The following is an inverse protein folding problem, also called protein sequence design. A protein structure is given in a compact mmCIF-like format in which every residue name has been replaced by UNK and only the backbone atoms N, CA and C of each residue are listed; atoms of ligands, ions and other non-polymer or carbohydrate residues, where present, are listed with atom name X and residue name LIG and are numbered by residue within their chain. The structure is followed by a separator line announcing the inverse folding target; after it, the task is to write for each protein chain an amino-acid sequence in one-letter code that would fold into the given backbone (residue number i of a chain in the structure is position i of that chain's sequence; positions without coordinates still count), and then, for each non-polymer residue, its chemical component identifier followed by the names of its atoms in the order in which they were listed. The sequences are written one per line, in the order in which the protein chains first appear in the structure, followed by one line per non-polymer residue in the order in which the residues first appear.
data_IF_305085057453
#
_entry.id   IF_305085057453
#
_cell.length_a   1.000
_cell.length_b   1.000
_cell.length_c   1.000
_cell.angle_alpha   90.00
_cell.angle_beta   90.00
_cell.angle_gamma   90.00
#
_symmetry.space_group_name_H-M   'P 1'
#
loop_
_entity.id
_entity.type
_entity.pdbx_description
1 polymer ?
#
# COMPACT_ATOMS: atom_id res chain seq x y z
N UNK A 1 -45.41 12.78 -4.10
CA UNK A 1 -44.08 13.10 -4.28
C UNK A 1 -43.57 12.32 -2.74
N UNK A 2 -42.48 11.32 -3.15
CA UNK A 2 -41.41 10.77 -2.04
C UNK A 2 -39.99 11.31 -2.11
N UNK A 3 -39.54 11.43 -1.73
CA UNK A 3 -38.53 11.78 -1.50
C UNK A 3 -37.14 10.87 -2.08
N UNK A 4 -37.06 10.66 -3.38
CA UNK A 4 -35.54 9.68 -3.55
C UNK A 4 -34.90 9.71 -3.26
N UNK A 5 -34.28 10.49 -2.55
CA UNK A 5 -33.03 10.85 -1.63
C UNK A 5 -32.07 10.12 -1.14
N UNK A 6 -33.39 9.30 -0.50
CA UNK A 6 -32.53 8.33 1.23
C UNK A 6 -31.94 6.79 0.60
N UNK A 7 -32.16 6.71 -0.71
CA UNK A 7 -31.92 5.05 -1.06
C UNK A 7 -30.28 5.13 -1.99
N UNK A 8 -29.94 6.33 -2.07
CA UNK A 8 -28.56 6.25 -2.64
C UNK A 8 -27.36 6.18 -1.07
N UNK A 9 -27.66 6.86 -0.77
CA UNK A 9 -26.79 7.08 0.51
C UNK A 9 -26.68 6.21 1.06
N UNK A 10 -27.40 4.78 1.67
CA UNK A 10 -27.31 3.88 2.55
C UNK A 10 -26.41 2.54 1.73
N UNK A 11 -26.42 2.58 0.64
CA UNK A 11 -25.65 1.34 -0.27
C UNK A 11 -24.30 2.43 -0.02
N UNK A 12 -23.70 3.58 -0.37
CA UNK A 12 -22.72 3.69 -0.28
C UNK A 12 -21.36 3.64 0.53
N UNK A 13 -21.53 3.94 1.92
CA UNK A 13 -21.18 3.45 3.30
C UNK A 13 -20.58 2.18 3.13
N UNK A 14 -21.40 1.42 2.87
CA UNK A 14 -21.50 -0.15 3.15
C UNK A 14 -19.95 -0.62 2.77
N UNK A 15 -19.42 -0.35 1.64
CA UNK A 15 -18.07 -0.53 1.29
C UNK A 15 -16.77 0.00 1.98
N UNK A 16 -16.53 1.08 2.48
CA UNK A 16 -15.79 1.88 3.42
C UNK A 16 -16.00 1.54 4.72
N UNK A 17 -17.32 0.88 5.33
CA UNK A 17 -17.19 0.91 6.12
C UNK A 17 -16.83 -0.83 6.99
N UNK A 18 -16.77 -1.58 5.59
CA UNK A 18 -16.74 -2.86 5.69
C UNK A 18 -14.87 -2.94 5.68
N UNK A 19 -14.06 -2.45 4.62
CA UNK A 19 -12.80 -2.56 4.55
C UNK A 19 -11.91 -2.83 5.66
N UNK A 20 -11.55 -1.63 6.53
CA UNK A 20 -10.92 -1.82 8.10
C UNK A 20 -11.10 -2.82 8.18
N UNK A 21 -12.28 -3.99 8.56
CA UNK A 21 -12.60 -5.01 9.52
C UNK A 21 -12.05 -6.26 8.50
N UNK A 22 -11.88 -5.81 7.21
CA UNK A 22 -11.06 -6.89 6.56
C UNK A 22 -9.50 -7.25 7.37
N UNK A 23 -8.78 -5.72 7.46
CA UNK A 23 -6.98 -6.24 7.88
C UNK A 23 -7.14 -7.06 8.35
N UNK A 24 -6.55 -8.27 8.75
CA UNK A 24 -6.44 -9.07 9.65
C UNK A 24 -5.17 -8.25 11.11
N UNK A 25 -5.46 -8.34 12.02
CA UNK A 25 -4.86 -8.31 13.55
C UNK A 25 -4.64 -9.28 13.87
N UNK A 26 -5.39 -10.79 14.00
CA UNK A 26 -5.17 -11.76 14.72
C UNK A 26 -4.51 -12.82 14.14
N UNK A 27 -4.18 -14.04 14.29
CA UNK A 27 -3.18 -15.04 14.01
C UNK A 27 -3.62 -15.85 13.14
N UNK A 28 -5.44 -15.68 13.34
CA UNK A 28 -6.04 -16.60 12.97
C UNK A 28 -7.43 -15.76 12.13
N UNK A 29 -7.15 -14.67 12.18
CA UNK A 29 -8.09 -13.87 11.02
C UNK A 29 -8.01 -14.60 9.83
N UNK A 30 -9.33 -14.38 9.07
CA UNK A 30 -9.59 -14.93 7.96
C UNK A 30 -8.61 -13.62 7.15
N UNK A 31 -7.94 -14.42 5.61
CA UNK A 31 -6.71 -13.85 4.84
C UNK A 31 -5.10 -13.94 5.58
N UNK A 32 -5.24 -14.41 6.49
CA UNK A 32 -3.54 -14.65 7.60
C UNK A 32 -3.03 -15.53 6.45
N UNK A 33 -3.61 -16.98 5.80
CA UNK A 33 -3.01 -17.82 5.24
C UNK A 33 -3.01 -17.26 3.91
N UNK A 34 -3.23 -16.52 3.35
CA UNK A 34 -3.18 -15.87 1.56
C UNK A 34 -2.47 -14.88 2.23
N UNK A 35 -1.57 -13.81 3.20
CA UNK A 35 -1.34 -13.01 3.75
C UNK A 35 0.39 -14.27 4.03
N UNK A 36 0.40 -15.27 4.43
CA UNK A 36 1.48 -16.00 4.57
C UNK A 36 2.10 -16.28 3.50
N UNK A 37 1.27 -17.11 2.92
CA UNK A 37 1.71 -17.13 1.76
C UNK A 37 2.11 -16.42 0.25
N UNK A 38 1.30 -15.12 0.27
CA UNK A 38 2.27 -14.22 -0.54
C UNK A 38 3.45 -13.26 0.10
N UNK A 39 3.96 -13.72 1.68
CA UNK A 39 4.73 -13.05 2.01
C UNK A 39 5.95 -14.29 1.97
N UNK A 40 5.88 -15.36 1.80
CA UNK A 40 6.44 -16.59 1.39
C UNK A 40 7.47 -16.20 -0.40
N UNK A 41 6.42 -15.72 -1.40
CA UNK A 41 6.31 -15.51 -2.48
C UNK A 41 7.18 -13.97 -2.45
N UNK A 42 6.91 -13.40 -1.68
CA UNK A 42 7.57 -12.11 -2.02
C UNK A 42 8.99 -12.18 -1.38
N UNK A 43 8.93 -13.13 -0.71
CA UNK A 43 10.59 -13.59 0.00
C UNK A 43 11.79 -13.84 -1.41
N UNK A 44 11.20 -14.32 -2.08
CA UNK A 44 11.90 -14.97 -3.44
C UNK A 44 12.16 -14.57 -4.78
N UNK A 45 10.83 -13.24 -4.38
CA UNK A 45 10.65 -12.24 -5.70
C UNK A 45 12.10 -11.49 -5.63
N UNK A 46 12.57 -12.11 -7.42
CA UNK A 46 14.12 -11.23 -7.97
C UNK A 46 13.65 -10.04 -8.53
N UNK A 47 12.81 -10.16 -9.35
CA UNK A 47 11.76 -9.15 -9.81
C UNK A 47 12.29 -7.49 -9.54
N UNK A 48 12.98 -6.35 -10.27
CA UNK A 48 13.02 -5.40 -9.47
C UNK A 48 12.13 -4.93 -8.76
N UNK A 49 12.24 -4.39 -7.82
CA UNK A 49 10.61 -3.34 -6.62
C UNK A 49 11.53 -2.56 -6.38
N UNK A 50 10.51 -1.60 -6.64
CA UNK A 50 10.81 -0.25 -6.15
C UNK A 50 9.85 -0.08 -4.83
N UNK A 51 9.85 0.61 -3.92
CA UNK A 51 9.75 0.20 -2.29
C UNK A 51 9.78 2.38 -2.47
N UNK A 52 8.31 2.90 -1.93
CA UNK A 52 8.27 4.06 -1.84
C UNK A 52 7.29 4.40 -0.63
N UNK A 53 7.42 4.65 0.95
CA UNK A 53 6.32 4.90 2.00
C UNK A 53 6.85 6.35 1.79
N UNK A 54 5.94 6.74 2.57
CA UNK A 54 5.93 7.92 3.29
C UNK A 54 6.38 8.51 4.73
N UNK A 55 6.97 9.41 4.80
CA UNK A 55 7.44 9.80 6.37
C UNK A 55 6.89 10.08 7.52
N UNK A 56 5.14 11.04 7.01
CA UNK A 56 4.64 11.10 7.95
C UNK A 56 2.84 10.12 7.62
N UNK A 57 2.87 8.99 7.41
CA UNK A 57 2.19 8.04 7.73
C UNK A 57 2.13 7.07 8.91
N UNK A 58 1.41 7.47 9.44
CA UNK A 58 1.37 6.36 10.88
C UNK A 58 0.40 5.10 10.83
N UNK A 59 -0.41 4.52 9.85
CA UNK A 59 -0.41 3.63 9.74
C UNK A 59 0.32 2.76 9.04
N UNK A 60 1.10 2.80 8.29
CA UNK A 60 2.42 1.96 7.47
C UNK A 60 3.82 2.42 7.79
N UNK A 61 3.54 2.73 9.14
CA UNK A 61 5.23 3.60 9.79
C UNK A 61 6.15 2.43 9.75
N UNK A 62 7.35 2.27 8.76
CA UNK A 62 8.44 1.42 9.35
C UNK A 62 8.04 -0.01 7.81
N UNK A 63 6.99 0.09 7.18
CA UNK A 63 6.88 -0.97 6.17
C UNK A 63 7.70 -1.26 5.18
N UNK A 64 8.04 0.05 4.79
CA UNK A 64 9.24 0.00 3.85
C UNK A 64 10.11 -0.60 4.18
N UNK A 65 11.23 -0.48 5.16
CA UNK A 65 12.02 -1.33 5.77
C UNK A 65 11.90 -2.85 5.77
N UNK A 66 10.33 -3.46 6.33
CA UNK A 66 9.93 -4.79 6.36
C UNK A 66 9.67 -5.04 4.85
N UNK A 67 9.62 -4.49 3.51
CA UNK A 67 9.26 -4.62 2.28
C UNK A 67 10.76 -4.84 1.43
N UNK A 68 11.59 -3.86 2.21
CA UNK A 68 13.26 -4.15 1.62
C UNK A 68 14.35 -5.38 1.74
N UNK A 69 13.61 -5.65 3.62
CA UNK A 69 14.40 -6.76 3.85
C UNK A 69 13.86 -7.89 3.60
N UNK A 70 12.56 -7.93 3.14
CA UNK A 70 11.64 -9.19 2.93
C UNK A 70 11.91 -9.65 1.15
N UNK A 71 12.07 -8.31 0.12
CA UNK A 71 11.93 -8.56 -1.26
C UNK A 71 13.27 -8.45 -1.84
N UNK A 72 13.98 -9.60 -2.30
CA UNK A 72 15.50 -9.63 -2.80
C UNK A 72 15.74 -8.71 -3.98
N UNK A 73 14.13 -8.70 -5.13
CA UNK A 73 14.53 -7.82 -6.09
C UNK A 73 13.99 -5.82 -5.31
N UNK A 74 14.72 -5.76 -4.41
CA UNK A 74 14.74 -3.90 -3.95
C UNK A 74 16.54 -3.91 -3.56
N UNK A 75 17.50 -4.85 -3.57
CA UNK A 75 18.53 -4.69 -3.31
C UNK A 75 19.39 -4.07 -4.02
N UNK A 76 18.68 -4.10 -5.46
CA UNK A 76 19.71 -2.78 -6.36
C UNK A 76 18.58 -1.44 -6.90
N UNK A 77 17.83 -1.32 -5.94
CA UNK A 77 16.68 -0.30 -6.10
C UNK A 77 17.20 1.06 -5.44
N UNK A 78 17.07 2.50 -5.20
CA UNK A 78 17.24 3.24 -4.42
C UNK A 78 16.70 2.68 -3.36
N UNK A 79 17.48 3.91 -1.87
CA UNK A 79 15.98 3.80 -0.71
C UNK A 79 15.93 5.16 -0.75
N UNK A 80 14.46 5.17 -1.18
CA UNK A 80 13.44 6.24 -1.14
C UNK A 80 12.39 5.88 0.10
N UNK A 81 12.23 7.37 0.67
CA UNK A 81 11.40 7.85 1.76
C UNK A 81 10.52 8.93 0.90
N UNK A 82 9.63 9.32 1.13
CA UNK A 82 8.56 10.21 0.45
C UNK A 82 8.59 11.41 1.49
N UNK A 83 9.16 12.29 1.72
CA UNK A 83 9.25 13.61 2.58
C UNK A 83 7.99 14.36 2.51
N UNK A 84 7.50 14.82 3.45
CA UNK A 84 6.61 15.31 4.29
C UNK A 84 5.22 15.18 3.18
N UNK A 85 4.99 13.95 3.56
CA UNK A 85 3.56 12.98 3.22
C UNK A 85 3.02 12.13 4.11
N UNK A 86 2.05 12.09 4.08
CA UNK A 86 1.01 10.99 5.06
C UNK A 86 0.58 9.47 3.99
N UNK A 87 -0.43 9.25 4.60
CA UNK A 87 -0.91 8.40 4.27
C UNK A 87 -1.53 8.11 2.51
N UNK A 88 -2.12 9.26 2.65
CA UNK A 88 -2.35 9.47 0.66
C UNK A 88 -0.76 10.47 -0.20
N UNK A 89 -0.17 9.54 0.16
CA UNK A 89 1.30 10.43 -0.60
C UNK A 89 0.83 10.47 -2.08
N UNK A 90 0.09 10.03 -2.72
CA UNK A 90 0.17 10.33 -3.52
C UNK A 90 -0.81 11.54 -4.28
N UNK A 91 -1.51 11.76 -3.49
CA UNK A 91 -2.32 13.40 -3.45
C UNK A 91 -1.22 14.77 -2.81
N UNK A 92 -0.33 14.39 -2.56
CA UNK A 92 0.40 15.37 -1.72
C UNK A 92 1.70 15.37 -2.61
N UNK A 93 1.99 14.07 -3.11
CA UNK A 93 3.64 14.00 -3.79
C UNK A 93 3.72 13.71 -5.02
N UNK A 94 2.42 13.70 -5.75
CA UNK A 94 1.99 13.09 -6.68
C UNK A 94 3.15 12.77 -8.11
N UNK A 95 3.62 14.07 -8.44
CA UNK A 95 4.62 14.11 -9.19
C UNK A 95 5.55 13.76 -8.94
N UNK A 96 6.82 13.84 -7.57
CA UNK A 96 7.84 13.08 -7.18
C UNK A 96 7.26 11.63 -7.68
N UNK A 97 6.33 10.79 -6.63
CA UNK A 97 5.64 9.70 -7.14
C UNK A 97 5.57 9.00 -8.84
N UNK A 98 5.42 9.57 -9.35
CA UNK A 98 5.49 10.05 -10.91
C UNK A 98 6.68 9.79 -11.76
N UNK A 99 7.29 10.70 -10.93
CA UNK A 99 8.73 10.76 -11.52
C UNK A 99 9.69 9.73 -10.70
N UNK A 100 9.36 9.27 -9.78
CA UNK A 100 10.22 8.10 -9.72
C UNK A 100 10.00 6.91 -10.14
N UNK A 101 8.72 6.43 -10.51
CA UNK A 101 8.28 5.43 -11.30
C UNK A 101 9.45 5.53 -12.74
N UNK A 102 8.71 6.63 -13.22
CA UNK A 102 9.35 6.28 -14.81
C UNK A 102 10.84 5.98 -14.30
N UNK A 103 11.61 6.86 -13.81
CA UNK A 103 13.02 6.77 -13.48
C UNK A 103 13.64 5.20 -13.15
N UNK A 104 12.65 4.48 -12.61
CA UNK A 104 12.93 3.01 -12.19
C UNK A 104 12.43 2.45 -13.48
N UNK A 105 11.66 2.93 -14.40
CA UNK A 105 11.00 2.00 -15.44
C UNK A 105 12.15 2.15 -16.46
N UNK A 106 12.37 3.04 -16.80
CA UNK A 106 13.66 3.60 -17.94
C UNK A 106 15.10 2.71 -17.37
N UNK A 107 15.28 2.79 -15.81
CA UNK A 107 16.34 2.10 -15.24
C UNK A 107 16.74 0.66 -15.37
N UNK A 108 15.72 -0.14 -16.27
CA UNK A 108 15.27 -1.58 -16.34
C UNK A 108 16.02 -1.82 -17.57
#
# INVERSE_FOLDING_TARGET
MLPHNHFIISGLAAVPAAWPLLVPIEPDDPGVAEMRQTREFLSKCEKPTLVMFSDKDPITHGADKFFRKLIPGTKNQPEIVIKDAGHFLQEEKGEEIAQRIMEFMESQ
#
